data_IF_521975358599
#
_entry.id   IF_521975358599
#
_cell.length_a   1.000
_cell.length_b   1.000
_cell.length_c   1.000
_cell.angle_alpha   90.00
_cell.angle_beta   90.00
_cell.angle_gamma   90.00
#
_symmetry.space_group_name_H-M   'P 1'
#
loop_
_entity.id
_entity.type
_entity.pdbx_description
1 polymer ?
#
# COMPACT_ATOMS: atom_id res chain seq x y z
N UNK A 1 5.71 10.05 10.79
CA UNK A 1 6.28 10.51 9.39
C UNK A 1 5.64 11.30 8.82
N UNK A 2 6.06 12.49 8.38
CA UNK A 2 4.84 13.46 7.54
C UNK A 2 5.41 13.78 6.47
N UNK A 3 5.35 12.66 5.54
CA UNK A 3 5.69 12.95 3.59
C UNK A 3 4.50 12.91 2.87
N UNK A 4 4.35 14.59 2.20
CA UNK A 4 3.34 14.91 1.52
C UNK A 4 3.78 14.04 -0.23
N UNK A 5 2.81 14.02 -0.78
CA UNK A 5 3.17 12.60 -2.15
C UNK A 5 1.74 13.18 -2.96
N UNK A 6 3.02 14.30 -4.10
CA UNK A 6 2.07 15.05 -5.29
C UNK A 6 1.86 14.14 -6.16
N UNK A 7 0.51 14.07 -6.85
CA UNK A 7 0.24 13.53 -8.21
C UNK A 7 1.66 13.70 -9.09
N UNK A 8 1.74 12.82 -10.10
CA UNK A 8 2.57 12.17 -10.75
C UNK A 8 1.84 11.15 -11.81
N UNK A 9 1.92 11.48 -12.90
CA UNK A 9 1.90 10.27 -14.13
C UNK A 9 2.18 9.16 -13.89
N UNK A 10 3.12 8.64 -13.27
CA UNK A 10 3.88 7.65 -12.90
C UNK A 10 2.97 7.38 -11.63
N UNK A 11 2.91 8.18 -11.02
CA UNK A 11 2.16 7.61 -9.56
C UNK A 11 0.42 6.93 -10.23
N UNK A 12 -0.41 7.83 -10.59
CA UNK A 12 -1.38 7.51 -11.99
C UNK A 12 -1.12 6.19 -12.31
N UNK A 13 0.00 5.81 -12.72
CA UNK A 13 -0.14 5.00 -13.97
C UNK A 13 -0.03 3.92 -12.83
N UNK A 14 0.94 4.07 -11.75
CA UNK A 14 0.85 2.76 -10.52
C UNK A 14 -0.50 2.36 -9.86
N UNK A 15 -1.18 3.37 -10.01
CA UNK A 15 -2.27 3.19 -9.17
C UNK A 15 -3.28 2.81 -10.16
N UNK A 16 -3.10 2.49 -11.42
CA UNK A 16 -3.88 1.85 -12.61
C UNK A 16 -3.66 0.71 -12.71
N UNK A 17 -2.17 0.02 -12.98
CA UNK A 17 -1.71 -1.18 -12.23
C UNK A 17 -2.53 -1.64 -11.40
N UNK A 18 -2.76 -1.39 -9.94
CA UNK A 18 -3.20 -1.79 -8.53
C UNK A 18 -4.38 -2.21 -8.88
N UNK A 19 -5.32 -1.01 -9.55
CA UNK A 19 -6.97 -1.23 -9.91
C UNK A 19 -7.44 -2.16 -10.64
N UNK A 20 -6.17 -2.98 -11.58
CA UNK A 20 -6.32 -4.02 -12.38
C UNK A 20 -6.52 -5.15 -11.25
N UNK A 21 -6.13 -4.57 -10.77
CA UNK A 21 -5.48 -6.23 -9.54
C UNK A 21 -7.06 -6.47 -8.60
N UNK A 22 -7.81 -5.36 -8.84
CA UNK A 22 -9.28 -5.56 -7.93
C UNK A 22 -9.03 -4.74 -6.72
N UNK A 23 -8.34 -3.86 -7.17
CA UNK A 23 -7.83 -2.69 -5.45
C UNK A 23 -9.25 -1.32 -5.98
N UNK A 24 -10.25 -0.71 -4.98
CA UNK A 24 -10.74 -0.02 -5.31
C UNK A 24 -9.78 1.79 -5.77
N UNK A 25 -10.27 2.56 -6.05
CA UNK A 25 -9.47 3.64 -7.12
C UNK A 25 -9.06 4.24 -5.65
N UNK A 26 -9.26 4.85 -4.75
CA UNK A 26 -8.82 5.06 -3.66
C UNK A 26 -7.36 4.44 -3.21
N UNK A 27 -8.02 2.96 -2.55
CA UNK A 27 -6.97 2.22 -2.10
C UNK A 27 -5.61 1.97 -2.42
N UNK A 28 -5.82 1.53 -4.21
CA UNK A 28 -4.94 1.52 -5.43
C UNK A 28 -4.30 2.97 -5.42
N UNK A 29 -4.51 4.36 -5.02
CA UNK A 29 -3.66 5.10 -5.18
C UNK A 29 -3.39 5.54 -3.97
N UNK A 30 -3.72 5.33 -2.32
CA UNK A 30 -2.78 5.65 -1.32
C UNK A 30 -1.71 4.44 -1.43
N UNK A 31 -1.94 3.22 -2.01
CA UNK A 31 -1.11 1.86 -2.28
C UNK A 31 0.08 2.49 -2.88
N UNK A 32 -0.34 3.16 -4.34
CA UNK A 32 1.00 4.06 -5.29
C UNK A 32 1.56 5.11 -4.64
N UNK A 33 0.82 5.73 -3.51
CA UNK A 33 1.70 6.92 -2.40
C UNK A 33 2.62 6.00 -1.97
N UNK A 34 2.49 5.15 -1.27
CA UNK A 34 3.05 4.23 -0.19
C UNK A 34 4.08 3.58 -0.83
N UNK A 35 3.97 3.26 -1.90
CA UNK A 35 5.09 2.96 -2.91
C UNK A 35 5.63 3.97 -3.37
N UNK A 36 5.42 5.36 -3.80
CA UNK A 36 6.26 6.61 -4.03
C UNK A 36 7.75 6.63 -3.10
N UNK A 37 6.47 7.02 -1.77
CA UNK A 37 7.46 7.47 -0.25
C UNK A 37 8.46 6.43 -0.10
N UNK A 38 8.07 5.00 -0.75
CA UNK A 38 9.17 4.37 0.00
C UNK A 38 8.86 3.74 1.29
N UNK A 39 7.67 3.70 1.04
CA UNK A 39 7.17 3.34 2.75
C UNK A 39 7.52 1.87 3.15
N UNK A 40 8.13 1.50 4.47
CA UNK A 40 8.53 0.03 4.78
C UNK A 40 7.70 -0.47 4.50
N UNK A 41 6.32 -0.05 5.47
CA UNK A 41 4.94 -1.16 5.12
C UNK A 41 3.58 -0.30 5.08
N UNK A 42 2.89 -0.57 4.38
CA UNK A 42 1.27 -0.45 4.11
C UNK A 42 0.30 -0.96 5.09
N UNK A 43 0.41 -0.61 6.35
CA UNK A 43 -0.44 -0.75 6.97
C UNK A 43 -2.11 -0.33 7.19
N UNK A 44 -2.48 -1.55 6.94
CA UNK A 44 -4.39 -1.70 7.11
C UNK A 44 -5.07 -2.92 7.65
N UNK A 45 -6.37 -2.46 8.31
CA UNK A 45 -7.40 -3.41 8.52
C UNK A 45 -8.11 -4.30 7.62
N UNK A 46 -8.04 -3.88 6.45
CA UNK A 46 -9.50 -3.75 5.23
C UNK A 46 -8.54 -5.41 4.88
N UNK A 47 -9.43 -6.46 5.13
CA UNK A 47 -9.11 -7.77 4.10
C UNK A 47 -9.20 -7.71 3.18
N UNK A 48 -9.70 -6.56 1.69
CA UNK A 48 -9.11 -6.93 0.77
C UNK A 48 -8.38 -6.58 0.31
N UNK A 49 -7.75 -5.61 0.87
CA UNK A 49 -6.01 -4.93 0.66
C UNK A 49 -5.09 -5.99 0.83
N UNK A 50 -5.06 -6.50 2.24
CA UNK A 50 -4.49 -7.19 2.63
C UNK A 50 -4.66 -8.97 2.21
N UNK A 51 -5.31 -9.12 1.32
CA UNK A 51 -5.10 -10.72 0.16
C UNK A 51 -4.13 -10.28 -0.99
N UNK A 52 -3.96 -8.70 -1.20
CA UNK A 52 -3.21 -8.67 -2.14
C UNK A 52 -1.88 -8.44 -1.97
N UNK A 53 -1.40 -8.72 -0.26
CA UNK A 53 -0.39 -8.14 0.23
C UNK A 53 0.57 -9.90 -0.57
N UNK A 54 0.24 -10.87 -1.02
CA UNK A 54 0.84 -12.13 -1.55
C UNK A 54 1.17 -11.10 -3.08
N UNK A 55 0.45 -10.32 -4.02
CA UNK A 55 0.60 -10.07 -5.01
C UNK A 55 1.36 -8.87 -5.10
N UNK A 56 0.93 -8.08 -4.43
CA UNK A 56 1.93 -6.63 -4.40
C UNK A 56 3.35 -6.51 -3.80
N UNK A 57 4.54 -6.96 -4.16
CA UNK A 57 5.65 -6.93 -3.49
C UNK A 57 6.36 -5.29 -3.42
N UNK A 58 5.92 -4.38 -4.09
CA UNK A 58 6.30 -3.22 -3.77
C UNK A 58 6.53 -2.27 -2.80
N UNK A 59 5.50 -2.88 -1.94
CA UNK A 59 5.61 -2.16 -0.60
C UNK A 59 5.11 -3.34 0.57
N UNK A 60 5.63 -3.61 1.78
CA UNK A 60 5.11 -4.52 2.35
C UNK A 60 3.65 -4.22 2.79
N UNK A 61 2.61 -4.97 2.74
CA UNK A 61 1.22 -4.64 2.78
C UNK A 61 1.13 -5.47 4.28
N UNK A 62 0.43 -5.16 5.46
CA UNK A 62 0.57 -5.91 6.80
C UNK A 62 -0.77 -5.11 7.76
N UNK A 63 -1.73 -5.98 8.27
CA UNK A 63 -2.01 -5.60 9.43
C UNK A 63 -1.17 -4.75 10.33
N UNK A 64 -1.99 -4.11 11.27
CA UNK A 64 -1.47 -2.93 12.53
C UNK A 64 -0.95 -4.12 13.79
N UNK A 65 -2.07 -5.23 14.15
CA UNK A 65 -1.53 -5.63 15.13
C UNK A 65 -0.18 -6.86 15.42
N UNK A 66 -0.14 -7.39 13.53
CA UNK A 66 0.75 -8.18 13.27
C UNK A 66 2.15 -7.46 13.13
N UNK A 67 1.92 -6.46 12.80
CA UNK A 67 3.08 -5.26 12.41
C UNK A 67 3.64 -5.12 13.87
N UNK A 68 2.88 -4.75 14.53
CA UNK A 68 3.55 -4.40 16.55
C UNK A 68 3.80 -5.57 17.15
N UNK A 69 3.67 -6.85 16.46
CA UNK A 69 3.86 -8.30 17.18
C UNK A 69 5.02 -8.64 16.73
N UNK A 70 5.47 -8.43 15.54
CA UNK A 70 6.90 -8.55 15.25
C UNK A 70 7.73 -7.57 15.37
N UNK A 71 7.55 -6.40 15.83
CA UNK A 71 8.54 -4.97 16.16
C UNK A 71 8.86 -5.49 17.69
N UNK A 72 7.71 -5.73 18.82
CA UNK A 72 7.99 -6.16 20.18
C UNK A 72 7.39 -7.42 20.02
N UNK A 73 8.44 -8.81 20.28
CA UNK A 73 8.05 -10.25 20.33
C UNK A 73 7.59 -10.44 21.96
#
# INVERSE_FOLDING_TARGET
ARIDITESPELLQRANQFSQLGLKKMDALHLACAVTAKADAFLTTDKSILKKAAVVQSVRIQDPIDFIRELFP
#
